data_IF_871841673756
#
_entry.id   IF_871841673756
#
_cell.length_a   1.000
_cell.length_b   1.000
_cell.length_c   1.000
_cell.angle_alpha   90.00
_cell.angle_beta   90.00
_cell.angle_gamma   90.00
#
_symmetry.space_group_name_H-M   'P 1'
#
loop_
_entity.id
_entity.type
_entity.pdbx_description
1 polymer ?
#
# COMPACT_ATOMS: atom_id res chain seq x y z
N UNK A 1 2.84 -9.47 -19.51
CA UNK A 1 1.81 -8.89 -18.84
C UNK A 1 2.45 -7.57 -17.55
N UNK A 2 1.40 -6.73 -17.62
CA UNK A 2 1.65 -5.50 -16.81
C UNK A 2 1.49 -5.86 -15.49
N UNK A 3 2.51 -5.13 -14.50
CA UNK A 3 3.13 -6.12 -13.09
C UNK A 3 2.63 -4.55 -12.56
N UNK A 4 1.29 -4.25 -11.64
CA UNK A 4 1.58 -3.20 -10.59
C UNK A 4 2.68 -3.18 -8.96
N UNK A 5 3.84 -2.34 -9.44
CA UNK A 5 4.82 -3.26 -8.16
C UNK A 5 4.68 -2.19 -6.62
N UNK A 6 3.98 -2.67 -5.66
CA UNK A 6 4.14 -1.87 -4.17
C UNK A 6 5.40 -1.69 -3.96
N UNK A 7 5.52 -1.53 -2.76
CA UNK A 7 6.29 -1.11 -2.00
C UNK A 7 6.73 -1.32 -0.53
N UNK A 8 7.54 -1.65 0.15
CA UNK A 8 8.09 -2.52 1.24
C UNK A 8 8.95 -3.15 1.25
N UNK A 9 9.04 -4.03 2.35
CA UNK A 9 9.83 -5.41 2.23
C UNK A 9 9.41 -6.83 1.72
N UNK A 10 7.96 -7.08 1.87
CA UNK A 10 7.75 -8.10 1.23
C UNK A 10 7.64 -8.34 -0.40
N UNK A 11 7.39 -6.71 -0.68
CA UNK A 11 7.18 -6.72 -2.13
C UNK A 11 8.79 -6.09 -2.87
N UNK A 12 9.52 -5.93 -1.90
CA UNK A 12 10.90 -5.75 -2.15
C UNK A 12 11.80 -7.61 -2.58
N UNK A 13 11.26 -8.37 -1.77
CA UNK A 13 11.45 -9.32 -1.59
C UNK A 13 10.75 -10.09 -3.19
N UNK A 14 9.13 -9.79 -3.56
CA UNK A 14 8.81 -10.30 -4.79
C UNK A 14 9.06 -9.67 -6.01
N UNK A 15 9.89 -8.82 -5.95
CA UNK A 15 10.57 -7.66 -7.20
C UNK A 15 11.77 -8.38 -7.40
N UNK A 16 12.41 -8.74 -6.59
CA UNK A 16 13.58 -9.31 -6.83
C UNK A 16 13.66 -11.05 -6.86
N UNK A 17 12.91 -11.59 -7.08
CA UNK A 17 12.40 -13.06 -7.65
C UNK A 17 11.55 -12.62 -9.12
N UNK A 18 10.88 -11.46 -9.26
CA UNK A 18 10.55 -12.14 -10.42
C UNK A 18 12.18 -11.00 -11.15
N UNK A 19 12.86 -10.22 -10.96
CA UNK A 19 13.96 -10.22 -11.67
C UNK A 19 14.69 -11.49 -11.73
N UNK A 20 14.86 -12.17 -10.42
CA UNK A 20 15.54 -13.37 -11.01
C UNK A 20 15.10 -14.48 -11.96
N UNK A 21 13.57 -14.66 -12.00
CA UNK A 21 12.69 -15.22 -13.28
C UNK A 21 12.96 -14.66 -14.36
N UNK A 22 12.85 -13.42 -14.49
CA UNK A 22 13.18 -12.97 -15.83
C UNK A 22 14.59 -13.37 -16.62
N UNK A 23 15.74 -13.22 -15.53
CA UNK A 23 16.84 -13.51 -16.03
C UNK A 23 16.89 -15.36 -16.36
N UNK A 24 16.18 -15.96 -15.87
CA UNK A 24 16.73 -16.98 -15.87
C UNK A 24 15.60 -17.71 -17.46
N UNK A 25 15.10 -16.71 -17.86
CA UNK A 25 14.33 -16.98 -18.70
C UNK A 25 12.88 -17.73 -18.73
N UNK A 26 12.57 -17.84 -16.98
CA UNK A 26 11.18 -18.63 -16.55
C UNK A 26 10.03 -18.16 -17.23
N UNK A 27 10.39 -16.70 -17.09
CA UNK A 27 9.44 -15.74 -17.20
C UNK A 27 9.57 -15.08 -18.12
N UNK A 28 8.81 -14.50 -19.52
CA UNK A 28 9.06 -13.42 -20.19
C UNK A 28 7.86 -12.34 -20.41
N UNK A 29 8.35 -11.34 -21.34
CA UNK A 29 6.83 -10.39 -21.23
C UNK A 29 6.61 -9.77 -20.21
N UNK A 30 7.28 -9.60 -19.30
CA UNK A 30 6.52 -8.31 -18.26
C UNK A 30 7.10 -7.07 -17.97
N UNK A 31 6.04 -6.31 -17.88
CA UNK A 31 6.36 -4.92 -17.92
C UNK A 31 6.15 -4.34 -15.98
N UNK A 32 6.58 -3.55 -15.29
CA UNK A 32 6.23 -3.30 -14.21
C UNK A 32 5.87 -2.15 -13.93
N UNK A 33 5.45 -1.42 -13.49
CA UNK A 33 4.50 0.22 -13.00
C UNK A 33 4.45 0.31 -11.55
N UNK A 34 5.60 0.71 -11.14
CA UNK A 34 6.28 1.08 -9.29
C UNK A 34 5.48 1.87 -9.18
N UNK A 35 4.65 1.58 -7.86
CA UNK A 35 3.76 2.30 -6.89
C UNK A 35 4.73 4.08 -6.43
N UNK A 36 6.27 3.45 -6.45
CA UNK A 36 6.65 4.88 -5.34
C UNK A 36 8.48 4.10 -6.18
N UNK A 37 9.05 5.37 -5.66
CA UNK A 37 10.55 5.64 -5.89
C UNK A 37 11.31 4.65 -5.74
N UNK A 38 10.65 3.88 -4.15
CA UNK A 38 11.93 2.61 -3.93
C UNK A 38 11.35 1.72 -4.57
N UNK A 39 10.13 1.29 -4.65
CA UNK A 39 9.64 0.11 -5.71
C UNK A 39 10.43 0.17 -7.35
N UNK A 40 10.44 1.21 -7.72
CA UNK A 40 11.24 1.72 -9.19
C UNK A 40 12.57 1.41 -9.15
N UNK A 41 13.12 1.74 -7.74
CA UNK A 41 14.60 1.62 -7.70
C UNK A 41 15.27 0.25 -7.63
N UNK A 42 14.34 -0.37 -6.56
CA UNK A 42 14.44 -2.11 -6.45
C UNK A 42 14.25 -2.86 -7.87
N UNK A 43 12.87 -2.69 -8.72
CA UNK A 43 13.02 -3.05 -9.99
C UNK A 43 13.67 -3.23 -10.49
N UNK A 44 14.38 -1.67 -10.93
CA UNK A 44 15.42 -1.05 -11.68
C UNK A 44 16.51 -2.40 -11.63
N UNK A 45 17.26 -2.30 -10.02
CA UNK A 45 17.91 -2.91 -9.59
C UNK A 45 17.98 -4.57 -9.74
N UNK A 46 16.70 -4.83 -9.96
CA UNK A 46 16.45 -6.39 -9.84
C UNK A 46 16.75 -6.59 -11.20
N UNK A 47 16.39 -6.27 -12.65
CA UNK A 47 16.99 -5.65 -14.22
C UNK A 47 14.94 -6.47 -14.56
N UNK A 48 14.30 -5.82 -13.88
CA UNK A 48 12.46 -5.48 -14.20
C UNK A 48 12.54 -4.67 -15.23
N UNK A 49 12.06 -4.34 -16.44
CA UNK A 49 11.25 -3.42 -17.05
C UNK A 49 10.40 -2.65 -16.64
N UNK A 50 10.64 -1.31 -17.06
CA UNK A 50 9.69 -0.45 -16.10
C UNK A 50 8.99 -0.01 -17.27
N UNK A 51 7.56 0.97 -16.93
CA UNK A 51 6.72 1.83 -17.32
C UNK A 51 6.27 2.46 -16.65
N UNK A 52 5.42 3.65 -17.00
CA UNK A 52 4.73 4.21 -15.71
C UNK A 52 3.37 4.30 -16.16
N UNK A 53 2.27 4.35 -15.11
CA UNK A 53 1.11 4.59 -15.09
C UNK A 53 0.37 5.35 -16.08
N UNK A 54 -0.56 5.10 -16.77
CA UNK A 54 -1.24 5.99 -17.88
C UNK A 54 -2.89 5.77 -17.39
N UNK A 55 -3.92 6.15 -17.51
CA UNK A 55 -5.03 6.41 -17.16
C UNK A 55 -5.67 5.23 -18.62
N UNK A 56 -5.05 4.51 -19.38
CA UNK A 56 -5.55 3.51 -20.27
C UNK A 56 -4.75 2.36 -19.70
N UNK A 57 -3.75 2.34 -18.96
CA UNK A 57 -3.10 1.09 -18.29
C UNK A 57 -4.07 0.42 -18.26
N UNK A 58 -3.82 -1.47 -18.66
CA UNK A 58 -4.88 -2.10 -18.00
C UNK A 58 -3.33 -2.62 -17.33
N UNK A 59 -3.88 -2.65 -15.67
CA UNK A 59 -2.96 -3.82 -15.08
C UNK A 59 -3.39 -5.47 -15.06
N UNK A 60 -2.47 -6.12 -15.29
CA UNK A 60 -3.29 -7.79 -15.04
C UNK A 60 -2.79 -8.25 -13.58
N UNK A 61 -2.11 -7.86 -12.80
CA UNK A 61 -1.63 -8.17 -11.47
C UNK A 61 -1.31 -6.84 -10.62
N UNK A 62 -1.72 -7.06 -9.48
CA UNK A 62 -0.94 -5.92 -8.52
C UNK A 62 -0.59 -6.67 -7.42
N UNK A 63 0.63 -6.37 -6.50
CA UNK A 63 0.99 -6.35 -5.52
C UNK A 63 1.46 -5.74 -4.59
N UNK A 64 1.68 -5.37 -3.12
CA UNK A 64 1.84 -4.52 -2.22
C UNK A 64 1.55 -4.89 -0.57
N UNK A 65 2.54 -4.34 -0.19
CA UNK A 65 2.82 -4.93 1.57
C UNK A 65 1.55 -4.39 2.09
N UNK A 66 0.68 -5.02 3.22
CA UNK A 66 -0.19 -4.43 3.90
C UNK A 66 0.77 -4.41 5.55
N UNK A 67 0.20 -2.84 5.66
CA UNK A 67 0.78 -2.78 7.51
C UNK A 67 -0.24 -3.29 8.55
N UNK A 68 -2.06 -3.70 8.21
CA UNK A 68 -2.88 -4.07 8.73
C UNK A 68 -3.61 -4.82 7.78
N UNK A 69 -4.28 -5.73 7.53
CA UNK A 69 -5.44 -6.39 6.87
C UNK A 69 -5.99 -6.96 8.11
N UNK A 70 -7.51 -6.87 7.37
CA UNK A 70 -8.86 -7.49 8.37
C UNK A 70 -8.70 -9.10 7.47
N UNK A 71 -8.37 -10.08 8.45
CA UNK A 71 -8.66 -11.65 8.14
C UNK A 71 -9.85 -12.20 7.06
N UNK A 72 -11.24 -11.07 7.52
CA UNK A 72 -12.47 -11.35 7.48
C UNK A 72 -13.13 -11.00 5.33
N UNK A 73 -12.94 -9.63 5.74
CA UNK A 73 -12.73 -8.86 4.47
C UNK A 73 -11.74 -8.76 3.53
N UNK A 74 -10.54 -8.86 4.10
CA UNK A 74 -9.35 -8.37 3.41
C UNK A 74 -9.36 -7.11 3.24
N UNK A 75 -9.97 -6.04 3.89
CA UNK A 75 -9.70 -4.63 3.78
C UNK A 75 -8.56 -4.49 4.08
N UNK A 76 -7.63 -3.35 3.62
CA UNK A 76 -6.02 -3.38 4.28
C UNK A 76 -5.68 -1.47 4.68
N UNK A 77 -5.02 -1.89 5.22
CA UNK A 77 -3.95 -0.56 5.28
C UNK A 77 -2.74 -0.75 5.13
N UNK A 78 -1.75 0.57 4.04
CA UNK A 78 -0.95 0.44 3.52
C UNK A 78 -0.39 1.67 3.65
N UNK A 79 1.16 1.90 3.19
CA UNK A 79 1.33 3.43 3.14
C UNK A 79 1.81 3.89 4.16
N UNK A 80 2.17 2.65 5.75
CA UNK A 80 2.32 3.82 6.80
C UNK A 80 3.89 3.49 6.44
N UNK A 81 4.52 4.69 7.17
CA UNK A 81 5.59 4.74 7.48
C UNK A 81 6.19 4.34 8.77
N UNK A 82 7.33 3.39 9.26
CA UNK A 82 7.16 3.01 10.50
C UNK A 82 7.43 4.55 11.64
N UNK A 83 6.84 5.21 12.00
CA UNK A 83 7.31 6.37 12.90
C UNK A 83 8.28 6.19 13.73
N UNK A 84 9.56 6.53 14.00
CA UNK A 84 10.40 6.33 15.13
C UNK A 84 9.74 7.73 16.31
N UNK A 85 8.81 7.34 16.99
CA UNK A 85 8.21 8.18 18.34
C UNK A 85 7.78 7.55 19.41
N UNK A 86 7.74 7.87 20.17
CA UNK A 86 7.35 7.50 21.36
C UNK A 86 5.51 7.40 21.73
N UNK A 87 5.30 6.50 22.54
CA UNK A 87 3.78 6.31 23.03
C UNK A 87 3.16 7.55 23.28
N UNK A 88 2.14 7.80 22.77
CA UNK A 88 1.04 9.11 23.41
C UNK A 88 0.20 8.88 24.05
N UNK A 89 -0.34 9.58 24.78
CA UNK A 89 -1.07 8.90 26.12
C UNK A 89 -2.61 9.98 25.90
N UNK A 90 -2.63 10.65 24.53
CA UNK A 90 -3.69 11.27 24.11
C UNK A 90 -4.69 9.88 23.30
N UNK A 91 -5.73 9.87 23.07
CA UNK A 91 -6.91 9.09 22.94
C UNK A 91 -7.13 9.16 20.96
N UNK A 92 -6.69 10.52 20.48
CA UNK A 92 -6.55 10.39 18.90
C UNK A 92 -5.84 11.72 18.66
N UNK A 93 -4.76 11.36 17.51
CA UNK A 93 -3.74 12.18 16.87
C UNK A 93 -3.74 12.45 15.47
N UNK A 94 -4.16 13.46 15.01
CA UNK A 94 -3.89 13.62 13.72
C UNK A 94 -2.30 14.24 13.63
N UNK A 95 -1.27 13.76 12.89
CA UNK A 95 0.22 14.12 13.11
C UNK A 95 0.13 14.23 11.20
N UNK A 96 1.03 15.49 10.85
CA UNK A 96 1.50 15.74 9.74
C UNK A 96 2.61 14.80 9.84
N UNK A 97 3.46 14.05 8.82
CA UNK A 97 3.95 12.82 8.23
C UNK A 97 5.42 13.54 8.47
N UNK A 98 6.28 12.74 8.74
CA UNK A 98 7.76 13.23 8.73
C UNK A 98 8.79 12.56 7.50
N UNK A 99 9.39 12.86 6.63
CA UNK A 99 10.06 12.11 5.52
C UNK A 99 11.14 11.26 6.93
N UNK A 100 11.64 11.82 7.58
CA UNK A 100 13.06 11.52 9.05
C UNK A 100 12.66 11.85 9.96
N UNK A 101 12.85 11.81 11.17
CA UNK A 101 12.69 12.15 12.52
C UNK A 101 11.92 11.80 13.35
N UNK A 102 11.51 12.97 14.22
CA UNK A 102 10.29 12.82 14.81
C UNK A 102 8.69 13.69 14.24
N UNK A 103 7.60 13.05 14.53
CA UNK A 103 6.84 13.71 14.00
C UNK A 103 5.62 14.39 14.89
N UNK A 104 5.17 15.56 14.46
CA UNK A 104 4.38 16.59 15.80
C UNK A 104 3.26 16.92 14.42
N UNK A 105 2.31 17.84 14.81
CA UNK A 105 1.09 18.54 14.56
C UNK A 105 1.36 19.25 12.82
N UNK A 106 3.28 19.35 13.40
CA UNK A 106 3.41 20.10 12.13
C UNK A 106 4.47 19.20 11.06
N UNK A 107 4.71 17.91 11.33
CA UNK A 107 5.81 17.58 10.66
C UNK A 107 7.00 17.19 11.12
N UNK A 108 7.60 17.76 12.39
CA UNK A 108 8.54 17.77 12.71
C UNK A 108 9.74 19.11 11.76
N UNK A 109 10.68 18.97 11.57
CA UNK A 109 11.83 19.68 11.07
C UNK A 109 11.51 19.20 9.37
N UNK A 110 11.21 18.17 9.15
CA UNK A 110 11.30 17.20 7.63
C UNK A 110 10.17 16.92 7.03
N UNK A 111 8.72 17.49 7.28
CA UNK A 111 7.14 17.52 6.95
C UNK A 111 7.22 16.59 5.37
N UNK A 112 6.73 15.65 5.34
CA UNK A 112 6.82 14.68 4.20
C UNK A 112 5.53 15.56 3.32
N UNK A 113 5.73 15.55 2.34
CA UNK A 113 4.93 16.45 1.13
C UNK A 113 5.34 15.26 -0.29
N UNK A 114 3.80 15.03 -0.49
CA UNK A 114 4.45 14.38 -1.71
C UNK A 114 4.14 14.88 -3.07
N UNK A 115 5.00 14.60 -4.40
CA UNK A 115 5.15 14.88 -5.60
C UNK A 115 4.46 16.23 -6.09
N UNK A 116 3.04 15.89 -5.85
CA UNK A 116 2.00 16.61 -6.31
C UNK A 116 1.89 17.79 -5.25
N UNK A 117 2.55 17.81 -4.16
CA UNK A 117 2.84 19.17 -3.23
C UNK A 117 1.41 18.85 -1.96
N UNK A 118 0.77 17.64 -1.40
CA UNK A 118 0.08 17.24 -0.67
C UNK A 118 1.10 17.17 0.78
N UNK A 119 0.04 17.16 2.13
CA UNK A 119 0.62 16.76 3.09
C UNK A 119 -0.29 15.34 3.65
N UNK A 120 0.82 14.24 4.08
CA UNK A 120 0.18 13.07 4.61
C UNK A 120 0.07 13.06 5.97
N UNK A 121 -1.23 13.07 6.25
CA UNK A 121 -1.55 12.93 7.58
C UNK A 121 -1.46 11.62 8.48
N UNK A 122 -1.03 11.06 9.19
CA UNK A 122 -1.16 10.17 9.93
C UNK A 122 -2.56 10.25 11.18
N UNK A 123 -3.43 9.53 10.95
CA UNK A 123 -4.02 9.13 11.92
C UNK A 123 -4.05 8.39 13.06
N UNK A 124 -4.05 8.20 14.34
CA UNK A 124 -4.04 7.70 15.60
C UNK A 124 -4.86 7.32 15.96
N UNK A 125 -5.30 5.79 16.20
CA UNK A 125 -6.62 5.32 16.67
C UNK A 125 -6.34 4.85 18.13
N UNK A 126 -6.89 5.24 19.23
CA UNK A 126 -6.18 4.03 20.27
C UNK A 126 -7.73 3.42 20.87
N UNK A 127 -8.51 3.08 19.75
CA UNK A 127 -9.77 1.96 20.00
C UNK A 127 -9.58 1.23 18.80
N UNK A 128 -9.86 -0.01 18.66
CA UNK A 128 -10.00 -0.87 17.40
C UNK A 128 -10.55 -0.07 16.76
N UNK A 129 -10.35 0.12 15.56
CA UNK A 129 -11.25 0.44 14.42
C UNK A 129 -12.58 -0.81 13.82
N UNK A 130 -13.64 -0.60 13.57
CA UNK A 130 -14.53 -1.84 13.29
C UNK A 130 -14.77 -1.90 12.53
N UNK A 131 -15.03 -1.10 11.37
CA UNK A 131 -15.62 -1.27 9.72
C UNK A 131 -14.36 -0.55 8.94
N UNK A 132 -13.10 -0.98 8.45
CA UNK A 132 -12.56 -0.35 7.35
C UNK A 132 -13.12 0.40 6.16
N UNK A 133 -14.07 -0.60 5.95
CA UNK A 133 -14.75 0.14 4.54
C UNK A 133 -15.64 0.94 4.86
N UNK A 134 -16.04 1.25 6.04
CA UNK A 134 -16.98 2.78 6.73
C UNK A 134 -16.12 3.56 6.62
N UNK A 135 -14.69 3.15 7.22
CA UNK A 135 -13.56 4.50 7.26
C UNK A 135 -13.24 4.91 5.84
N UNK A 136 -12.80 4.51 5.41
CA UNK A 136 -12.56 4.35 3.75
C UNK A 136 -13.95 5.63 3.29
N UNK A 137 -15.06 5.26 3.10
CA UNK A 137 -16.06 6.02 2.77
C UNK A 137 -16.11 7.23 3.39
N UNK A 138 -15.81 7.06 5.05
CA UNK A 138 -16.28 8.72 5.77
C UNK A 138 -14.84 9.50 5.31
N UNK A 139 -13.99 8.91 4.87
CA UNK A 139 -12.39 9.81 4.51
C UNK A 139 -12.37 10.42 3.17
N UNK A 140 -13.27 9.44 2.47
CA UNK A 140 -13.63 9.86 1.16
C UNK A 140 -14.42 11.50 -0.04
N UNK A 141 -15.56 11.23 1.86
CA UNK A 141 -16.03 12.80 1.98
C UNK A 141 -15.49 13.93 2.36
N UNK A 142 -14.60 13.78 3.34
CA UNK A 142 -13.97 14.62 3.64
C UNK A 142 -13.44 15.64 2.74
N UNK A 143 -13.96 17.20 2.77
CA UNK A 143 -13.25 18.16 1.96
C UNK A 143 -11.87 18.84 2.32
N UNK A 144 -11.13 18.46 1.29
CA UNK A 144 -9.53 18.37 1.85
C UNK A 144 -8.58 17.38 1.64
N UNK A 145 -9.32 16.03 1.83
CA UNK A 145 -9.00 14.61 1.56
C UNK A 145 -8.76 14.58 0.40
N UNK A 146 -7.34 13.96 -0.66
CA UNK A 146 -6.96 13.74 -1.64
C UNK A 146 -7.71 12.19 -1.66
N UNK A 147 -6.51 11.36 -0.72
CA UNK A 147 -6.52 9.89 -0.63
C UNK A 147 -6.10 9.76 0.00
N UNK A 148 -6.67 8.28 0.73
CA UNK A 148 -6.04 7.45 2.42
C UNK A 148 -5.26 6.03 2.16
N UNK A 149 -4.83 5.76 2.98
CA UNK A 149 -4.05 4.34 3.00
C UNK A 149 -5.24 3.07 3.27
N UNK A 150 -6.38 3.39 3.50
CA UNK A 150 -7.52 2.00 3.38
C UNK A 150 -7.59 1.65 1.95
N UNK A 151 -7.89 0.70 2.03
CA UNK A 151 -7.87 -0.31 0.69
C UNK A 151 -9.00 -1.35 1.13
N UNK A 152 -9.97 -1.42 0.35
CA UNK A 152 -11.11 -1.95 0.58
C UNK A 152 -12.08 -2.31 -0.42
N UNK A 153 -12.65 -3.16 -0.53
CA UNK A 153 -13.96 -3.48 -1.55
C UNK A 153 -13.48 -4.37 -2.87
N UNK A 154 -12.10 -4.26 -2.62
CA UNK A 154 -11.36 -4.90 -4.13
C UNK A 154 -10.92 -6.30 -3.73
N UNK A 155 -11.18 -7.51 -5.00
CA UNK A 155 -10.72 -8.71 -4.70
C UNK A 155 -9.42 -9.26 -4.75
N UNK A 156 -8.90 -9.52 -4.03
CA UNK A 156 -7.41 -9.66 -3.58
C UNK A 156 -7.28 -11.03 -3.07
N UNK A 157 -5.77 -11.47 -2.94
CA UNK A 157 -5.46 -12.70 -2.58
C UNK A 157 -4.42 -12.32 -1.61
N UNK A 158 -4.45 -12.38 0.11
CA UNK A 158 -3.65 -12.24 0.95
C UNK A 158 -2.46 -13.71 1.13
N UNK A 159 -1.61 -13.10 1.20
CA UNK A 159 -0.03 -14.14 1.43
C UNK A 159 0.26 -13.91 2.67
N UNK A 160 -0.20 -14.55 3.65
CA UNK A 160 0.34 -14.22 5.07
C UNK A 160 1.77 -15.33 5.23
N UNK A 161 2.90 -14.49 5.30
CA UNK A 161 4.26 -15.69 5.90
C UNK A 161 4.08 -15.36 7.48
N UNK A 162 3.95 -16.82 7.88
CA UNK A 162 4.23 -17.24 9.34
C UNK A 162 4.91 -17.41 10.04
N UNK A 163 5.64 -17.93 11.16
CA UNK A 163 6.57 -19.16 11.55
C UNK A 163 6.15 -20.59 11.32
N UNK A 164 4.63 -20.77 11.21
CA UNK A 164 3.92 -22.39 11.17
C UNK A 164 3.49 -22.52 9.26
N UNK A 165 4.03 -21.66 8.54
CA UNK A 165 4.05 -21.70 7.07
C UNK A 165 3.91 -20.55 6.42
N UNK A 166 2.86 -20.50 5.21
CA UNK A 166 2.29 -19.43 4.56
C UNK A 166 0.94 -20.11 4.25
N UNK A 167 -0.36 -18.75 4.90
CA UNK A 167 -1.50 -18.77 4.40
C UNK A 167 -1.88 -18.14 3.17
N UNK A 168 -2.66 -18.76 2.71
CA UNK A 168 -3.16 -17.60 1.35
C UNK A 168 -4.56 -17.78 1.41
N UNK A 169 -5.32 -16.59 1.85
CA UNK A 169 -6.69 -16.12 2.19
C UNK A 169 -6.87 -15.30 0.64
N UNK A 170 -7.98 -16.01 -0.03
CA UNK A 170 -9.11 -14.62 -1.08
C UNK A 170 -10.46 -14.22 -0.31
N UNK A 171 -10.42 -13.35 -0.93
CA UNK A 171 -11.75 -12.21 -0.42
C UNK A 171 -12.79 -12.56 -2.33
N UNK A 172 -13.72 -13.43 -1.28
CA UNK A 172 -14.81 -13.53 -3.27
C UNK A 172 -15.86 -12.18 -2.76
N UNK A 173 -15.21 -11.17 -3.23
CA UNK A 173 -16.67 -9.90 -3.19
C UNK A 173 -17.39 -10.43 -4.39
N UNK A 174 -18.55 -10.77 -3.56
CA UNK A 174 -20.04 -10.73 -4.46
C UNK A 174 -20.02 -9.51 -5.09
N UNK A 175 -20.26 -9.39 -5.99
CA UNK A 175 -20.08 -7.82 -6.41
C UNK A 175 -21.55 -8.00 -6.66
N UNK A 176 -22.69 -7.81 -6.05
CA UNK A 176 -24.06 -7.21 -5.54
C UNK A 176 -24.40 -6.04 -6.43
N UNK A 177 -24.58 -6.28 -7.67
CA UNK A 177 -25.28 -5.05 -8.52
C UNK A 177 -24.35 -4.70 -9.66
N UNK A 178 -24.10 -5.29 -10.12
CA UNK A 178 -24.19 -4.85 -11.92
C UNK A 178 -25.75 -4.72 -12.19
N UNK A 179 -26.51 -3.50 -12.10
CA UNK A 179 -27.52 -3.04 -12.73
C UNK A 179 -27.01 -3.08 -14.72
N UNK A 180 -27.32 -4.08 -15.33
CA UNK A 180 -27.80 -3.93 -16.91
C UNK A 180 -28.67 -2.87 -17.20
#
# INVERSE_FOLDING_TARGET
MVIGLGSGRASGFAIQYLGRQLRSGAIKDIIGIPTSVDSASEAAKAGVPLDQYRDSSKIDLAFDDADVIEEQSLAAVIGRQKMQGGESIIQEKVWRRASIGYAGPLGGDFPLVTKEGHNVLDVIFTSPIQDLAEVADCLDQVVGVVEHGVISRIPCTAVIATKDGVRIVDNSVKIEGSRV
#
